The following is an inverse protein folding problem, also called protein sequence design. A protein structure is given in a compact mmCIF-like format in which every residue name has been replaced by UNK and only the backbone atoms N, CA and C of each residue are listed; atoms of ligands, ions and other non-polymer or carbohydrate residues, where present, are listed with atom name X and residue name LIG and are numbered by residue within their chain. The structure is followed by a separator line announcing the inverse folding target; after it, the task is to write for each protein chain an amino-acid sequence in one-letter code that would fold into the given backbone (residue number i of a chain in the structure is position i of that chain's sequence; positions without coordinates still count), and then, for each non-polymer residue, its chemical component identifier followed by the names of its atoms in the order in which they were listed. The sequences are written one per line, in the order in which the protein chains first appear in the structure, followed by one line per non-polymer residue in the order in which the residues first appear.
data_IF_691806640675
#
_entry.id   IF_691806640675
#
_cell.length_a   1.000
_cell.length_b   1.000
_cell.length_c   1.000
_cell.angle_alpha   90.00
_cell.angle_beta   90.00
_cell.angle_gamma   90.00
#
_symmetry.space_group_name_H-M   'P 1'
#
loop_
_entity.id
_entity.type
_entity.pdbx_description
1 polymer ?
#
# COMPACT_ATOMS: atom_id res chain seq x y z
N UNK A 1 -27.94 6.94 -3.77
CA UNK A 1 -27.66 6.61 -2.02
C UNK A 1 -26.40 8.02 -2.36
N UNK A 2 -26.76 8.55 -1.38
CA UNK A 2 -25.76 9.81 -0.65
C UNK A 2 -24.22 9.85 -0.34
N UNK A 3 -23.36 9.88 -1.43
CA UNK A 3 -21.69 9.39 -1.28
C UNK A 3 -21.45 10.48 0.53
N UNK A 4 -21.77 9.83 1.38
CA UNK A 4 -20.96 10.49 2.81
C UNK A 4 -19.35 9.90 2.92
N UNK A 5 -19.28 9.59 2.05
CA UNK A 5 -18.36 8.60 2.08
C UNK A 5 -16.91 9.45 2.53
N UNK A 6 -15.88 9.52 3.74
CA UNK A 6 -14.67 10.33 3.92
C UNK A 6 -14.39 11.27 3.47
N UNK A 7 -14.87 12.66 4.80
CA UNK A 7 -14.31 13.24 4.34
C UNK A 7 -12.59 13.61 5.15
N UNK A 8 -11.61 14.23 4.67
CA UNK A 8 -10.26 14.00 5.49
C UNK A 8 -10.50 15.26 6.72
N UNK A 9 -9.36 14.94 7.40
CA UNK A 9 -8.80 16.10 8.64
C UNK A 9 -9.93 17.55 8.27
N UNK A 10 -9.38 17.79 6.91
CA UNK A 10 -10.28 19.64 6.67
C UNK A 10 -11.83 19.39 6.19
N UNK A 11 -11.84 18.43 6.06
CA UNK A 11 -13.66 17.92 6.20
C UNK A 11 -13.68 18.19 4.49
N UNK A 12 -12.96 18.19 3.93
CA UNK A 12 -12.77 17.87 2.12
C UNK A 12 -13.27 16.51 1.66
N UNK A 13 -14.01 16.46 0.59
CA UNK A 13 -13.98 15.04 0.14
C UNK A 13 -12.79 14.97 -0.75
N UNK A 14 -11.99 13.26 -1.20
CA UNK A 14 -11.19 12.95 -1.77
C UNK A 14 -10.72 13.60 -3.06
N UNK A 15 -11.79 13.93 -3.82
CA UNK A 15 -11.66 14.49 -5.46
C UNK A 15 -11.02 16.03 -5.10
N UNK A 16 -11.14 17.14 -3.85
CA UNK A 16 -10.93 18.05 -3.48
C UNK A 16 -9.52 17.82 -3.06
N UNK A 17 -9.50 17.20 -2.15
CA UNK A 17 -7.59 16.89 -1.69
C UNK A 17 -7.12 16.11 -2.71
N UNK A 18 -7.42 15.53 -3.54
CA UNK A 18 -6.69 15.04 -5.14
C UNK A 18 -6.11 16.07 -5.82
N UNK A 19 -6.78 17.15 -5.79
CA UNK A 19 -6.72 18.46 -6.83
C UNK A 19 -6.42 19.16 -5.68
N UNK A 20 -6.18 19.77 -4.50
CA UNK A 20 -5.51 20.77 -4.07
C UNK A 20 -4.60 20.46 -2.73
N UNK A 21 -4.65 19.39 -2.23
CA UNK A 21 -4.13 18.88 -0.94
C UNK A 21 -2.49 18.83 -1.69
N UNK A 22 -1.60 19.36 -1.08
CA UNK A 22 0.17 19.84 -0.58
C UNK A 22 0.50 20.95 -1.70
N UNK A 23 -0.49 21.45 -2.06
CA UNK A 23 -0.01 22.97 -3.22
C UNK A 23 0.51 24.07 -2.71
N UNK A 24 0.01 24.14 -0.71
CA UNK A 24 0.78 25.19 -0.44
C UNK A 24 2.52 25.32 -0.09
N UNK A 25 3.00 24.67 -0.85
CA UNK A 25 4.22 24.87 -0.72
C UNK A 25 4.94 26.25 -1.14
N UNK A 26 6.07 27.03 -0.38
CA UNK A 26 6.10 27.97 -0.27
C UNK A 26 6.76 28.59 -1.70
N UNK A 27 6.40 29.55 -2.09
CA UNK A 27 5.73 30.05 -3.66
C UNK A 27 6.39 31.66 -4.15
N UNK A 28 6.65 32.03 -4.91
CA UNK A 28 7.19 33.45 -5.10
C UNK A 28 5.23 34.16 -5.17
N UNK A 29 5.13 35.50 -5.01
CA UNK A 29 4.04 36.19 -4.80
C UNK A 29 3.32 36.06 -5.57
N UNK A 30 3.49 35.48 -7.21
CA UNK A 30 1.97 34.86 -7.89
C UNK A 30 2.27 33.40 -7.56
N UNK A 31 1.20 32.74 -7.46
CA UNK A 31 1.34 31.10 -6.91
C UNK A 31 0.69 30.56 -8.64
N UNK A 32 1.97 30.14 -9.33
CA UNK A 32 1.85 28.99 -10.06
C UNK A 32 0.38 27.88 -9.96
N UNK A 33 -0.25 27.56 -11.24
CA UNK A 33 -1.54 27.14 -10.98
C UNK A 33 -0.93 25.04 -10.52
N UNK A 34 0.40 25.35 -11.62
CA UNK A 34 0.68 23.87 -11.44
C UNK A 34 2.11 24.16 -10.84
N UNK A 35 2.41 23.30 -9.60
CA UNK A 35 3.89 23.27 -8.75
C UNK A 35 4.39 22.85 -9.62
N UNK A 36 5.75 23.96 -9.56
CA UNK A 36 7.16 23.64 -10.68
C UNK A 36 7.75 22.80 -10.31
N UNK A 37 8.66 22.12 -11.50
CA UNK A 37 9.36 20.93 -10.97
C UNK A 37 10.78 21.64 -10.51
N UNK A 38 11.19 21.19 -9.41
CA UNK A 38 12.60 21.66 -9.04
C UNK A 38 13.68 20.97 -9.16
N UNK A 39 13.78 20.56 -9.96
CA UNK A 39 15.13 19.94 -11.00
C UNK A 39 16.42 20.10 -10.74
N UNK A 40 16.73 20.32 -9.13
CA UNK A 40 18.34 20.60 -9.17
C UNK A 40 18.81 19.85 -7.80
N UNK A 41 19.74 19.65 -7.68
CA UNK A 41 20.61 19.33 -6.43
C UNK A 41 20.71 19.72 -5.29
N UNK A 42 21.78 20.67 -5.72
CA UNK A 42 21.80 21.60 -4.06
C UNK A 42 21.37 22.89 -4.14
N UNK A 43 21.32 23.71 -3.39
CA UNK A 43 20.58 25.02 -3.67
C UNK A 43 21.38 26.17 -3.04
N UNK A 44 22.02 27.62 -3.85
CA UNK A 44 22.88 28.27 -3.12
C UNK A 44 22.47 29.54 -1.96
N UNK A 45 23.40 29.63 -1.45
CA UNK A 45 22.65 29.77 0.16
C UNK A 45 23.61 31.89 0.00
N UNK A 46 22.73 32.94 0.51
CA UNK A 46 23.69 34.52 0.20
C UNK A 46 25.06 34.32 1.34
N UNK A 47 24.66 33.34 2.28
CA UNK A 47 26.51 33.13 3.37
C UNK A 47 26.33 31.79 3.91
N UNK A 48 27.76 32.24 4.01
CA UNK A 48 28.31 30.86 5.05
C UNK A 48 27.51 30.63 6.43
N UNK A 49 26.75 31.70 7.05
CA UNK A 49 25.75 31.76 8.29
C UNK A 49 24.56 31.27 7.76
N UNK A 50 23.63 31.66 6.60
CA UNK A 50 22.83 31.06 6.36
C UNK A 50 22.68 29.73 5.90
N UNK A 51 23.99 28.89 5.47
CA UNK A 51 24.45 27.74 5.14
C UNK A 51 24.18 26.92 6.53
N UNK A 52 25.02 27.06 7.38
CA UNK A 52 25.40 26.81 8.62
C UNK A 52 24.00 26.55 9.51
N UNK A 53 23.46 27.77 9.55
CA UNK A 53 21.86 27.73 9.99
C UNK A 53 21.01 26.35 9.06
N UNK A 54 21.20 26.15 8.23
CA UNK A 54 20.18 25.11 7.60
C UNK A 54 20.45 23.76 8.02
N UNK A 55 22.21 23.65 7.82
CA UNK A 55 22.52 22.54 8.79
C UNK A 55 22.12 22.41 10.10
N UNK A 56 22.24 23.70 11.27
CA UNK A 56 21.78 23.43 12.63
C UNK A 56 20.09 23.29 12.94
N UNK A 57 19.30 23.49 11.77
CA UNK A 57 17.91 23.03 11.90
C UNK A 57 17.97 21.64 11.40
N UNK A 58 18.63 21.13 11.07
CA UNK A 58 18.73 19.25 10.61
C UNK A 58 18.47 18.74 12.30
N UNK A 59 17.34 17.37 12.15
CA UNK A 59 16.62 17.20 10.62
C UNK A 59 14.86 17.59 10.93
N UNK A 60 14.60 18.58 11.76
CA UNK A 60 13.62 19.52 12.06
C UNK A 60 13.04 19.99 11.18
N UNK A 61 13.85 21.29 10.35
CA UNK A 61 13.56 21.96 9.39
C UNK A 61 13.31 21.29 8.06
N UNK A 62 12.71 21.03 7.14
CA UNK A 62 13.04 20.92 6.10
C UNK A 62 12.81 22.11 4.92
N UNK A 63 13.82 22.96 5.06
CA UNK A 63 14.34 24.25 4.27
C UNK A 63 15.09 23.14 2.93
N UNK A 64 14.92 23.16 2.03
CA UNK A 64 15.53 22.81 0.54
C UNK A 64 17.23 23.45 0.58
N UNK A 65 17.81 22.65 1.25
CA UNK A 65 19.22 22.69 0.84
C UNK A 65 20.48 21.41 0.06
N UNK A 66 19.53 20.57 0.20
CA UNK A 66 20.00 19.53 -0.99
C UNK A 66 18.35 18.72 -1.21
N UNK A 67 18.61 17.94 -2.25
CA UNK A 67 17.11 17.24 -3.12
C UNK A 67 16.62 16.13 -2.23
N UNK A 68 17.97 15.13 -1.49
CA UNK A 68 18.18 14.12 -0.72
C UNK A 68 17.51 14.66 0.28
N UNK A 69 17.46 15.49 1.28
CA UNK A 69 17.02 15.86 2.33
C UNK A 69 15.29 15.97 1.63
N UNK A 70 15.26 17.01 0.92
CA UNK A 70 13.86 18.24 0.65
C UNK A 70 14.39 18.44 -0.39
N UNK A 71 13.19 17.99 -1.25
CA UNK A 71 12.70 19.14 -2.51
C UNK A 71 11.37 19.84 -2.71
N UNK A 72 11.13 20.40 -3.05
CA UNK A 72 9.70 21.28 -3.22
C UNK A 72 8.79 20.66 -3.92
N UNK A 73 9.07 19.84 -5.35
CA UNK A 73 7.92 19.42 -5.70
C UNK A 73 7.30 18.03 -5.14
N UNK A 74 8.37 17.25 -4.57
CA UNK A 74 8.34 15.82 -3.93
C UNK A 74 7.84 16.52 -2.63
N UNK A 75 8.19 17.34 -1.92
CA UNK A 75 7.06 17.64 -0.50
C UNK A 75 6.08 17.98 -1.01
N UNK A 76 5.00 18.38 -2.46
CA UNK A 76 4.24 18.69 -2.70
C UNK A 76 3.08 17.78 -3.01
N UNK A 77 4.06 16.63 -3.27
CA UNK A 77 3.34 15.00 -3.55
C UNK A 77 3.02 14.54 -2.17
N UNK A 78 4.08 15.00 -1.53
CA UNK A 78 4.13 14.05 0.27
C UNK A 78 3.06 14.88 0.83
N UNK A 79 2.67 16.18 1.06
CA UNK A 79 1.84 16.36 1.62
C UNK A 79 0.12 16.09 0.69
N UNK A 80 -0.05 16.16 -0.17
CA UNK A 80 -0.47 15.21 -1.61
C UNK A 80 -1.58 14.17 -0.83
N UNK A 81 -0.59 13.16 -0.73
CA UNK A 81 -0.64 11.73 -0.47
C UNK A 81 -0.55 11.85 0.98
N UNK A 82 -0.20 12.70 1.97
CA UNK A 82 -0.77 12.38 3.53
C UNK A 82 -2.19 13.19 3.39
N UNK A 83 -2.65 13.95 2.90
CA UNK A 83 -3.93 14.77 2.51
C UNK A 83 -4.98 13.85 2.39
N UNK A 84 -4.52 12.85 1.35
CA UNK A 84 -5.31 11.39 0.64
C UNK A 84 -5.76 10.25 1.82
N UNK A 85 -4.54 10.28 2.46
CA UNK A 85 -4.31 9.39 4.01
C UNK A 85 -5.68 9.53 4.81
N UNK A 86 -5.16 10.97 5.23
CA UNK A 86 -5.66 11.94 6.36
C UNK A 86 -4.36 11.57 7.34
N UNK A 87 -3.16 11.37 6.74
CA UNK A 87 -1.96 11.33 7.46
C UNK A 87 -1.30 12.60 8.06
N UNK A 88 -0.86 12.10 9.25
CA UNK A 88 0.36 13.82 9.60
C UNK A 88 1.44 14.00 8.63
N UNK A 89 1.97 12.84 8.27
CA UNK A 89 2.86 12.91 7.31
C UNK A 89 3.23 11.98 6.25
N UNK A 90 3.87 12.35 5.45
CA UNK A 90 4.21 11.11 3.98
C UNK A 90 5.50 11.55 3.64
N UNK A 91 6.25 10.81 3.19
CA UNK A 91 7.65 10.58 2.12
C UNK A 91 7.12 9.50 1.10
N UNK A 92 8.32 10.05 0.07
CA UNK A 92 8.33 9.67 -1.26
C UNK A 92 9.56 9.11 -1.59
N UNK A 93 9.39 7.89 -2.01
CA UNK A 93 10.61 7.15 -2.77
C UNK A 93 10.70 6.54 -4.05
N UNK A 94 11.76 6.50 -4.60
CA UNK A 94 12.21 5.68 -5.81
C UNK A 94 11.06 4.38 -6.23
N UNK A 95 10.82 3.85 -5.63
CA UNK A 95 9.98 2.94 -5.84
C UNK A 95 9.23 2.16 -4.41
N UNK A 96 8.56 1.80 -4.88
CA UNK A 96 7.34 0.56 -3.84
C UNK A 96 8.47 0.21 -2.84
N UNK A 97 9.13 -1.05 -3.78
CA UNK A 97 10.23 -1.56 -2.98
C UNK A 97 11.61 -0.55 -2.00
N UNK A 98 11.59 0.36 -2.12
CA UNK A 98 12.29 1.83 -1.85
C UNK A 98 11.79 1.66 -0.30
N UNK A 99 10.49 2.16 -0.71
CA UNK A 99 9.57 2.44 0.34
C UNK A 99 9.43 1.00 1.78
N UNK A 100 8.82 0.10 0.98
CA UNK A 100 9.29 -1.25 1.75
C UNK A 100 10.32 -1.02 2.62
N UNK A 101 11.31 -1.63 1.72
CA UNK A 101 12.49 -1.74 2.45
C UNK A 101 13.42 -0.71 3.61
N UNK A 102 13.06 0.75 3.35
CA UNK A 102 13.42 1.82 4.12
C UNK A 102 12.43 2.06 5.46
N UNK A 103 11.36 1.56 5.34
CA UNK A 103 10.07 1.29 6.30
C UNK A 103 10.78 0.21 7.73
N UNK A 104 10.59 -1.51 6.87
CA UNK A 104 11.32 -2.11 7.61
C UNK A 104 12.16 -1.98 8.70
N UNK A 105 14.06 -1.45 7.45
CA UNK A 105 14.38 -1.50 8.03
C UNK A 105 14.61 0.22 9.17
N UNK A 106 13.77 0.83 9.01
CA UNK A 106 13.55 2.20 10.07
C UNK A 106 13.16 1.55 11.47
N UNK A 107 12.34 0.41 11.45
CA UNK A 107 11.65 -0.24 12.49
C UNK A 107 12.69 -1.38 12.95
N UNK A 108 12.54 -2.26 12.19
CA UNK A 108 13.76 -3.20 12.53
C UNK A 108 15.01 -3.05 13.21
N UNK A 109 15.44 -3.78 14.52
CA UNK A 109 17.12 -3.87 15.20
C UNK A 109 17.68 -5.19 15.39
N UNK A 110 18.59 -5.50 15.30
CA UNK A 110 19.24 -6.68 15.73
C UNK A 110 18.46 -7.20 17.39
N UNK A 111 17.86 -8.26 17.23
CA UNK A 111 17.13 -9.26 18.02
C UNK A 111 15.71 -9.07 17.94
N UNK A 112 15.02 -8.35 16.69
CA UNK A 112 13.44 -8.40 16.85
C UNK A 112 12.78 -8.97 15.60
N UNK A 113 11.56 -9.26 15.68
CA UNK A 113 10.95 -9.82 15.00
C UNK A 113 9.57 -9.24 14.14
N UNK A 114 9.79 -9.73 13.23
CA UNK A 114 8.78 -9.17 12.71
C UNK A 114 7.36 -10.06 11.86
N UNK A 115 6.42 -10.09 12.35
CA UNK A 115 5.43 -10.99 11.81
C UNK A 115 4.94 -10.41 10.62
N UNK A 116 4.95 -11.28 9.49
CA UNK A 116 4.55 -11.18 8.39
C UNK A 116 3.68 -12.09 7.70
N UNK A 117 2.69 -10.72 6.99
CA UNK A 117 1.45 -12.11 6.03
C UNK A 117 2.40 -13.05 5.00
N UNK A 118 1.61 -14.07 5.20
CA UNK A 118 2.01 -15.51 3.99
C UNK A 118 1.92 -14.90 2.53
N UNK A 119 0.80 -14.33 2.64
CA UNK A 119 0.57 -14.01 1.22
C UNK A 119 1.18 -12.34 0.84
N UNK A 120 2.13 -12.09 0.16
CA UNK A 120 2.73 -11.02 0.29
C UNK A 120 3.40 -10.78 -1.49
N UNK A 121 3.28 -9.41 -1.95
CA UNK A 121 3.93 -9.35 -3.41
C UNK A 121 5.80 -9.93 -3.25
N UNK A 122 5.76 -10.46 -4.14
CA UNK A 122 6.78 -11.10 -4.72
C UNK A 122 7.96 -10.83 -4.29
N UNK A 123 8.30 -9.46 -4.63
CA UNK A 123 9.36 -8.68 -4.40
C UNK A 123 9.68 -8.42 -2.81
N UNK A 124 8.63 -8.35 -1.76
CA UNK A 124 8.68 -8.03 -0.52
C UNK A 124 8.92 -9.21 -0.02
N UNK A 125 8.62 -10.35 -0.41
CA UNK A 125 8.80 -11.86 -0.12
C UNK A 125 10.12 -11.90 -0.21
N UNK A 126 10.84 -11.77 -1.30
CA UNK A 126 11.79 -12.08 -1.62
C UNK A 126 12.99 -11.15 -0.71
N UNK A 127 12.77 -9.79 -0.57
CA UNK A 127 13.53 -9.29 0.51
C UNK A 127 13.72 -9.47 1.48
N UNK A 128 12.38 -9.82 2.33
CA UNK A 128 12.45 -10.77 4.00
C UNK A 128 13.39 -11.50 3.95
N UNK A 129 13.23 -12.54 2.69
CA UNK A 129 14.33 -13.65 2.49
C UNK A 129 15.80 -13.62 2.74
N UNK A 130 16.06 -12.45 1.99
CA UNK A 130 17.48 -11.99 1.62
C UNK A 130 17.51 -10.71 3.16
N UNK A 131 16.94 -10.26 3.77
CA UNK A 131 16.57 -9.31 4.83
C UNK A 131 17.35 -10.70 6.45
N UNK A 132 16.60 -12.06 6.24
CA UNK A 132 16.50 -13.06 6.81
C UNK A 132 18.17 -13.82 7.23
N UNK A 133 18.15 -13.38 5.62
CA UNK A 133 20.17 -13.80 5.77
C UNK A 133 21.44 -13.07 6.16
N UNK A 134 20.76 -12.21 5.50
CA UNK A 134 22.16 -10.82 5.65
C UNK A 134 22.05 -10.43 7.34
N UNK A 135 20.90 -10.61 7.65
CA UNK A 135 20.36 -10.15 9.17
C UNK A 135 20.02 -10.91 10.47
N UNK A 136 20.80 -12.02 10.14
CA UNK A 136 19.97 -13.47 11.01
C UNK A 136 19.81 -13.47 12.49
N UNK A 137 19.93 -12.09 12.84
CA UNK A 137 19.51 -11.68 14.20
C UNK A 137 17.67 -11.43 14.05
N UNK A 138 17.53 -10.76 13.18
CA UNK A 138 15.91 -10.37 12.45
C UNK A 138 15.48 -11.64 12.36
N UNK A 139 14.09 -11.99 13.39
CA UNK A 139 12.96 -13.30 12.87
C UNK A 139 12.09 -12.77 12.31
N UNK A 140 12.12 -13.36 11.22
CA UNK A 140 10.82 -12.85 10.13
C UNK A 140 9.97 -14.84 10.30
N UNK A 141 8.91 -14.27 10.67
CA UNK A 141 7.46 -15.14 11.08
C UNK A 141 7.05 -15.29 10.04
N UNK A 142 6.57 -16.25 9.35
CA UNK A 142 4.98 -16.06 8.54
C UNK A 142 3.83 -16.45 9.03
N UNK A 143 3.19 -15.52 8.77
CA UNK A 143 1.48 -15.90 9.30
C UNK A 143 0.42 -15.84 7.75
N UNK A 144 -0.29 -16.89 7.41
CA UNK A 144 -1.59 -16.66 6.92
C UNK A 144 -2.17 -15.46 7.48
N UNK A 145 -2.84 -14.49 6.30
CA UNK A 145 -3.47 -13.19 6.05
C UNK A 145 -4.34 -13.48 7.54
N UNK A 146 -5.67 -14.46 7.40
CA UNK A 146 -6.40 -14.19 7.80
C UNK A 146 -6.39 -14.77 9.72
N UNK A 147 -4.85 -15.68 9.77
CA UNK A 147 -4.22 -15.68 11.11
C UNK A 147 -3.60 -14.50 12.07
N UNK A 148 -3.38 -13.18 11.13
CA UNK A 148 -2.84 -12.26 11.97
C UNK A 148 -3.50 -11.95 13.30
N UNK A 149 -4.17 -11.93 13.24
CA UNK A 149 -4.74 -11.16 14.78
C UNK A 149 -4.47 -12.33 16.22
N UNK A 150 -5.32 -13.23 15.80
CA UNK A 150 -4.94 -14.58 16.34
C UNK A 150 -3.48 -14.89 16.78
N UNK A 151 -2.84 -15.15 15.79
CA UNK A 151 -1.31 -15.12 16.21
C UNK A 151 -0.72 -14.10 17.36
N UNK A 152 -0.92 -12.55 16.92
CA UNK A 152 -0.39 -11.51 18.02
C UNK A 152 -1.00 -11.79 19.44
N UNK A 153 -2.39 -12.46 19.38
CA UNK A 153 -2.83 -12.57 20.37
C UNK A 153 -2.20 -13.78 21.50
N UNK A 154 -1.73 -14.69 20.44
CA UNK A 154 -1.14 -16.13 21.16
C UNK A 154 0.12 -15.52 22.05
N UNK A 155 1.15 -14.24 20.58
CA UNK A 155 2.24 -14.07 21.23
C UNK A 155 2.22 -13.09 22.86
N UNK A 156 0.68 -12.34 22.63
CA UNK A 156 0.59 -11.38 24.03
C UNK A 156 0.24 -11.98 25.02
N UNK A 157 -0.28 -13.20 25.05
CA UNK A 157 -0.16 -14.59 26.03
C UNK A 157 0.81 -14.72 26.51
N UNK A 158 1.98 -15.19 25.65
CA UNK A 158 2.91 -15.61 25.73
C UNK A 158 3.99 -14.95 26.29
N UNK A 159 3.88 -13.82 26.11
CA UNK A 159 4.70 -12.41 26.58
C UNK A 159 4.23 -12.25 28.40
N UNK A 160 2.61 -12.06 28.44
CA UNK A 160 2.44 -11.83 29.90
C UNK A 160 2.36 -13.04 30.33
N UNK A 161 2.80 -14.30 30.16
CA UNK A 161 3.01 -15.53 30.96
C UNK A 161 4.41 -15.86 31.34
N UNK A 162 5.22 -15.19 30.54
CA UNK A 162 6.89 -15.27 30.30
C UNK A 162 7.47 -14.66 31.46
N UNK A 163 8.12 -15.61 32.36
CA UNK A 163 8.82 -14.97 33.49
C UNK A 163 10.78 -15.27 32.81
N UNK A 164 11.78 -14.60 33.62
CA UNK A 164 12.89 -14.47 32.61
C UNK A 164 13.62 -15.53 32.94
N UNK A 165 13.96 -16.02 31.52
CA UNK A 165 14.18 -16.96 31.12
C UNK A 165 13.70 -18.19 30.63
N UNK A 166 12.50 -18.34 30.09
CA UNK A 166 11.92 -18.87 29.25
C UNK A 166 11.60 -19.06 27.87
N UNK A 167 11.76 -19.51 27.18
CA UNK A 167 12.02 -19.50 25.48
C UNK A 167 10.98 -18.61 24.58
N UNK A 168 9.85 -17.91 25.48
CA UNK A 168 9.47 -16.67 24.76
C UNK A 168 10.46 -15.60 24.90
N UNK A 169 10.90 -15.55 25.96
CA UNK A 169 11.88 -14.05 26.50
C UNK A 169 13.19 -14.22 25.26
N UNK A 170 13.55 -15.30 25.05
CA UNK A 170 14.75 -15.82 24.47
C UNK A 170 14.48 -15.16 22.24
N UNK A 171 13.18 -15.14 22.12
CA UNK A 171 12.82 -14.91 20.50
C UNK A 171 12.91 -13.75 20.11
N UNK A 172 13.21 -12.69 21.34
CA UNK A 172 12.67 -11.19 21.26
C UNK A 172 11.87 -10.37 20.91
N UNK A 173 11.58 -9.12 21.48
CA UNK A 173 10.32 -8.75 20.76
C UNK A 173 9.49 -8.68 19.43
N UNK A 174 8.41 -8.42 19.48
CA UNK A 174 7.50 -8.38 18.20
C UNK A 174 7.81 -6.58 17.74
N UNK A 175 8.73 -6.38 16.87
CA UNK A 175 8.55 -4.69 16.73
C UNK A 175 7.74 -4.31 15.54
N UNK A 176 7.47 -5.57 14.46
CA UNK A 176 6.41 -4.59 13.78
C UNK A 176 5.75 -5.44 13.37
N UNK A 177 4.33 -5.62 12.66
CA UNK A 177 3.58 -6.78 12.02
C UNK A 177 3.89 -6.12 10.48
N UNK A 178 3.43 -6.97 9.18
CA UNK A 178 3.75 -6.23 7.60
C UNK A 178 2.53 -7.33 7.38
N UNK A 179 1.27 -6.56 6.31
CA UNK A 179 0.74 -7.25 5.82
C UNK A 179 0.28 -6.32 4.88
N UNK A 180 -0.24 -7.06 3.62
CA UNK A 180 -1.33 -6.25 2.18
C UNK A 180 -2.56 -6.75 2.21
N UNK A 181 -3.46 -5.80 2.22
CA UNK A 181 -5.22 -5.72 2.07
C UNK A 181 -4.89 -4.88 1.34
N UNK A 182 -6.26 -5.07 0.47
CA UNK A 182 -6.27 -6.66 -0.32
C UNK A 182 -5.38 -7.38 -0.62
N UNK A 183 -4.93 -8.77 -0.43
CA UNK A 183 -3.81 -9.27 -1.39
C UNK A 183 -3.54 -9.60 -2.70
N UNK A 184 -2.28 -10.05 -2.83
CA UNK A 184 -2.12 -10.33 -4.48
C UNK A 184 -1.56 -11.55 -4.14
N UNK A 185 -2.48 -12.54 -5.21
CA UNK A 185 -3.31 -12.52 -6.21
C UNK A 185 -4.47 -12.27 -5.78
N UNK A 186 -5.06 -13.00 -4.82
CA UNK A 186 -6.47 -13.39 -4.19
C UNK A 186 -7.42 -12.55 -3.37
N UNK A 187 -6.99 -11.43 -3.33
CA UNK A 187 -7.39 -9.97 -2.75
C UNK A 187 -8.30 -10.27 -1.69
N UNK A 188 -7.90 -11.06 -1.27
CA UNK A 188 -8.22 -10.92 -0.12
C UNK A 188 -7.69 -10.33 1.38
N UNK A 189 -9.33 -9.74 2.25
CA UNK A 189 -9.20 -8.39 3.26
C UNK A 189 -9.02 -9.07 4.52
N UNK A 190 -8.46 -8.08 5.07
CA UNK A 190 -7.59 -8.81 6.41
C UNK A 190 -8.61 -7.50 7.59
N UNK A 191 -9.03 -7.90 8.10
CA UNK A 191 -9.75 -7.00 9.73
C UNK A 191 -8.48 -6.39 10.43
N UNK A 192 -7.92 -5.38 9.71
CA UNK A 192 -7.58 -4.16 10.22
C UNK A 192 -7.60 -3.62 11.74
N UNK A 193 -8.89 -3.78 12.23
CA UNK A 193 -9.04 -3.14 13.12
C UNK A 193 -8.67 -4.29 14.30
N UNK A 194 -9.19 -5.95 14.20
CA UNK A 194 -8.58 -6.92 15.12
C UNK A 194 -7.08 -6.86 14.96
N UNK A 195 -6.62 -6.34 13.70
CA UNK A 195 -4.53 -6.68 13.96
C UNK A 195 -4.44 -5.61 14.76
N UNK A 196 -4.49 -4.29 14.37
CA UNK A 196 -4.71 -3.04 15.11
C UNK A 196 -4.53 -3.22 16.88
N UNK A 197 -5.59 -3.87 17.28
CA UNK A 197 -6.19 -4.48 18.31
C UNK A 197 -5.37 -5.01 19.01
N UNK A 198 -4.88 -6.23 18.60
CA UNK A 198 -4.14 -7.20 18.95
C UNK A 198 -2.54 -6.92 19.09
N UNK A 199 -2.24 -6.14 17.40
CA UNK A 199 -0.79 -5.78 18.20
C UNK A 199 -0.68 -4.74 19.08
N UNK A 200 -1.45 -3.59 19.81
CA UNK A 200 -1.66 -2.82 20.61
C UNK A 200 -1.60 -3.80 21.92
N UNK A 201 -2.37 -4.40 22.22
CA UNK A 201 -2.37 -5.45 23.63
C UNK A 201 -1.07 -6.51 23.29
N UNK A 202 -0.46 -6.70 22.59
CA UNK A 202 1.01 -7.45 22.57
C UNK A 202 1.94 -6.13 22.76
N UNK A 203 2.11 -5.21 22.68
CA UNK A 203 3.14 -3.88 22.69
C UNK A 203 3.07 -3.51 24.35
N UNK A 204 1.71 -3.43 24.95
CA UNK A 204 1.52 -3.41 25.95
C UNK A 204 2.31 -4.58 27.06
N UNK A 205 2.44 -5.92 26.73
CA UNK A 205 2.41 -6.82 27.26
C UNK A 205 3.69 -7.14 27.46
N UNK A 206 4.50 -6.77 26.12
CA UNK A 206 6.33 -6.76 25.79
C UNK A 206 6.93 -5.18 26.23
N UNK A 207 6.34 -4.38 26.87
CA UNK A 207 6.43 -3.42 27.02
C UNK A 207 6.82 -1.91 25.93
N UNK A 208 6.73 -2.39 24.68
CA UNK A 208 7.20 -1.41 23.67
C UNK A 208 6.22 -1.85 22.09
N UNK A 209 6.07 -0.83 21.78
CA UNK A 209 4.87 -0.72 20.61
C UNK A 209 5.05 -2.05 19.59
N UNK A 210 3.98 -2.64 19.03
CA UNK A 210 4.27 -2.76 17.94
C UNK A 210 3.77 -1.95 17.28
N UNK A 211 4.84 -2.05 15.74
CA UNK A 211 4.59 -1.19 14.50
C UNK A 211 3.39 -1.94 13.59
N UNK A 212 2.58 -1.30 13.05
CA UNK A 212 1.33 -2.23 11.99
C UNK A 212 1.66 -0.98 10.64
N UNK A 213 1.71 -2.17 9.72
CA UNK A 213 2.55 -1.78 8.43
C UNK A 213 1.76 -2.11 7.59
N UNK A 214 0.89 -1.41 6.79
CA UNK A 214 -0.22 -2.30 5.23
C UNK A 214 0.49 -1.53 4.00
N UNK A 215 0.80 -2.21 3.50
CA UNK A 215 0.67 -2.13 1.63
C UNK A 215 -1.10 -1.85 1.28
N UNK A 216 -1.31 -0.93 1.16
CA UNK A 216 -2.62 -0.31 0.73
C UNK A 216 -2.44 -0.16 -1.25
N UNK A 217 -1.41 -0.80 -1.42
CA UNK A 217 -1.39 -0.70 -3.11
C UNK A 217 -2.58 -1.09 -4.25
N UNK A 218 -3.38 -2.31 -3.58
CA UNK A 218 -4.00 -2.65 -4.21
C UNK A 218 -5.37 -2.10 -4.26
N UNK A 219 -5.53 -1.14 -3.51
CA UNK A 219 -7.42 -0.74 -3.10
C UNK A 219 -6.91 1.47 -3.24
N UNK A 220 -5.78 1.95 -3.21
CA UNK A 220 -5.38 3.44 -2.68
C UNK A 220 -6.19 4.14 -2.07
N UNK A 221 -6.25 5.45 -1.25
CA UNK A 221 -6.74 5.84 -0.55
C UNK A 221 -8.27 6.05 -0.70
N UNK A 222 -8.50 6.39 -2.45
CA UNK A 222 -9.82 6.44 -2.51
C UNK A 222 -10.53 5.10 -2.60
N UNK A 223 -10.19 3.75 -2.38
CA UNK A 223 -10.77 2.48 -1.90
C UNK A 223 -10.84 2.63 -0.31
N UNK A 224 -9.54 2.18 0.15
CA UNK A 224 -9.13 2.08 1.43
C UNK A 224 -8.32 3.13 2.23
N UNK A 225 -8.65 3.36 3.48
CA UNK A 225 -7.95 4.37 4.58
C UNK A 225 -7.13 3.74 5.69
N UNK A 226 -6.46 2.48 5.75
CA UNK A 226 -6.12 2.01 6.64
C UNK A 226 -5.66 2.77 8.16
N UNK A 227 -5.27 4.27 7.56
CA UNK A 227 -4.88 4.48 9.10
C UNK A 227 -5.98 5.34 9.92
N UNK A 228 -7.66 5.17 9.34
CA UNK A 228 -8.33 5.53 9.43
C UNK A 228 -8.60 4.17 10.85
N UNK A 229 -8.71 3.45 10.17
CA UNK A 229 -8.84 2.38 11.17
C UNK A 229 -7.38 1.56 12.21
N UNK A 230 -6.74 2.63 12.48
CA UNK A 230 -5.81 2.59 13.20
C UNK A 230 -4.14 2.32 13.49
N UNK A 231 -4.22 1.54 11.73
CA UNK A 231 -2.83 1.37 11.53
C UNK A 231 -1.65 2.35 11.48
N UNK A 232 -0.19 2.21 11.67
CA UNK A 232 0.72 3.25 12.20
C UNK A 232 1.26 3.88 10.68
N UNK A 233 1.41 2.93 9.82
CA UNK A 233 2.51 3.60 8.53
C UNK A 233 1.28 2.32 7.66
N UNK A 234 1.01 3.68 6.74
CA UNK A 234 0.34 2.69 5.25
C UNK A 234 1.51 3.17 3.76
N UNK A 235 1.38 1.90 3.36
CA UNK A 235 2.71 2.07 2.20
C UNK A 235 1.93 2.10 0.92
N UNK A 236 2.67 2.84 -0.21
CA UNK A 236 1.64 2.12 -1.35
C UNK A 236 3.09 2.10 -2.48
N UNK A 237 2.65 1.09 -3.71
CA UNK A 237 3.72 1.59 -4.74
C UNK A 237 3.18 2.67 -5.52
N UNK A 238 3.54 4.23 -5.52
CA UNK A 238 2.73 4.67 -6.36
C UNK A 238 2.98 4.66 -7.38
N UNK A 239 4.28 3.91 -8.27
CA UNK A 239 3.69 3.48 -9.80
C UNK A 239 2.62 3.01 -9.96
N UNK A 240 1.42 2.78 -9.39
CA UNK A 240 -0.07 1.89 -9.65
C UNK A 240 -0.86 2.75 -9.67
N UNK A 241 -1.82 2.85 -9.22
CA UNK A 241 -3.58 3.40 -8.77
C UNK A 241 -2.85 5.00 -8.84
N UNK A 242 -1.62 5.23 -7.83
CA UNK A 242 -1.42 6.35 -7.69
C UNK A 242 -1.41 7.40 -8.56
N UNK A 243 -0.36 7.40 -9.57
CA UNK A 243 0.28 7.92 -11.16
C UNK A 243 -0.48 7.69 -11.89
N UNK A 244 -1.14 6.10 -11.90
CA UNK A 244 -2.19 5.75 -12.77
C UNK A 244 -1.75 5.90 -14.41
N UNK A 245 -0.57 5.60 -14.66
CA UNK A 245 -0.47 6.51 -16.40
C UNK A 245 0.86 5.02 -17.18
N UNK A 246 1.47 4.57 -16.29
CA UNK A 246 2.12 3.43 -16.49
C UNK A 246 3.22 3.73 -16.91
N UNK A 247 3.99 4.98 -16.82
CA UNK A 247 4.60 6.35 -17.09
C UNK A 247 5.73 6.79 -15.87
N UNK A 248 5.48 6.03 -14.40
CA UNK A 248 6.32 6.71 -13.43
C UNK A 248 6.95 5.25 -12.77
N UNK A 249 7.74 5.28 -12.02
CA UNK A 249 8.20 4.30 -11.06
C UNK A 249 8.50 5.16 -9.52
N UNK A 250 7.35 5.00 -8.41
CA UNK A 250 7.91 6.00 -7.05
C UNK A 250 7.45 4.50 -6.01
N UNK A 251 7.63 5.24 -5.01
CA UNK A 251 7.21 4.46 -3.76
C UNK A 251 6.37 5.69 -2.47
N UNK A 252 5.44 5.59 -1.88
CA UNK A 252 5.20 6.27 -0.71
C UNK A 252 4.63 5.98 0.91
N UNK A 253 4.97 6.85 1.52
CA UNK A 253 4.62 5.75 2.87
C UNK A 253 3.95 6.97 3.65
N UNK A 254 2.69 7.00 4.40
CA UNK A 254 2.32 8.01 5.12
C UNK A 254 1.56 7.64 6.18
N UNK A 255 1.78 8.65 7.18
CA UNK A 255 2.22 7.91 8.70
C UNK A 255 1.43 9.20 9.59
N UNK A 256 1.71 8.84 10.95
CA UNK A 256 1.05 9.43 11.96
C UNK A 256 -0.18 10.10 12.04
N UNK A 257 -0.86 10.75 13.04
CA UNK A 257 -2.46 11.40 12.74
C UNK A 257 -2.39 13.00 12.57
N UNK A 258 -2.90 13.61 11.57
CA UNK A 258 -2.98 15.23 12.02
C UNK A 258 -3.41 15.67 13.56
N UNK A 259 -2.26 17.10 13.78
CA UNK A 259 -2.35 17.48 15.23
C UNK A 259 -4.05 17.77 15.12
N UNK A 260 -4.90 17.69 16.01
CA UNK A 260 -5.53 18.18 16.41
C UNK A 260 -7.12 17.96 15.75
N UNK A 261 -7.47 16.73 16.26
CA UNK A 261 -8.81 16.08 15.82
C UNK A 261 -9.12 15.83 17.62
N UNK A 262 -9.85 16.72 17.98
CA UNK A 262 -10.54 17.06 19.15
C UNK A 262 -11.66 16.13 19.66
N UNK A 263 -11.25 15.13 20.95
CA UNK A 263 -12.01 14.24 21.08
C UNK A 263 -11.49 13.83 22.71
N UNK A 264 -10.00 13.13 22.51
CA UNK A 264 -9.30 12.75 23.88
C UNK A 264 -7.70 13.08 23.78
N UNK A 265 -7.56 14.32 24.91
CA UNK A 265 -6.58 14.96 24.20
C UNK A 265 -5.05 14.37 25.43
N UNK A 266 -5.36 13.28 25.78
CA UNK A 266 -4.21 12.32 26.43
C UNK A 266 -4.20 11.29 25.53
N UNK A 267 -4.97 10.39 25.00
CA UNK A 267 -4.57 9.53 24.62
C UNK A 267 -4.32 9.46 22.99
N UNK A 268 -4.88 10.48 22.64
CA UNK A 268 -4.70 11.18 21.47
C UNK A 268 -3.38 12.21 21.04
N UNK A 269 -2.63 12.54 22.20
CA UNK A 269 -1.43 13.12 22.36
C UNK A 269 -0.35 11.99 22.06
N UNK A 270 -0.29 10.84 22.70
CA UNK A 270 0.56 9.61 22.85
C UNK A 270 0.80 9.00 21.20
N UNK A 271 -0.35 8.71 21.05
CA UNK A 271 -0.48 8.01 19.75
C UNK A 271 -0.02 9.03 18.32
N UNK A 272 -0.44 10.44 18.01
CA UNK A 272 0.18 11.28 17.29
C UNK A 272 1.24 11.46 17.49
N UNK A 273 2.11 11.44 18.72
CA UNK A 273 3.77 11.69 19.28
C UNK A 273 4.50 10.10 18.66
N UNK A 274 3.78 9.13 18.89
CA UNK A 274 4.47 7.99 18.50
C UNK A 274 4.75 7.80 16.60
N UNK A 275 3.53 8.02 16.24
CA UNK A 275 3.21 8.44 14.53
C UNK A 275 4.80 9.09 14.32
N UNK A 276 4.63 10.40 14.88
CA UNK A 276 5.31 11.41 14.22
C UNK A 276 6.84 10.85 14.08
N UNK A 277 7.17 10.47 15.52
CA UNK A 277 8.59 9.28 15.65
C UNK A 277 8.82 8.45 14.74
N UNK A 278 7.62 7.73 14.40
CA UNK A 278 8.07 6.78 13.10
C UNK A 278 8.72 7.47 12.27
N UNK A 279 7.50 8.91 11.66
CA UNK A 279 7.89 9.39 10.44
C UNK A 279 9.16 10.09 10.50
N UNK A 280 10.01 10.45 11.40
CA UNK A 280 10.74 10.94 11.90
C UNK A 280 11.69 10.30 11.59
N UNK A 281 12.05 9.18 12.24
CA UNK A 281 13.15 7.72 11.97
C UNK A 281 12.93 6.93 10.44
N UNK A 282 11.56 7.04 9.82
CA UNK A 282 11.72 6.42 8.54
C UNK A 282 12.41 7.84 7.75
N UNK A 283 12.13 9.23 7.69
CA UNK A 283 13.13 9.98 7.00
C UNK A 283 14.26 9.84 7.59
N UNK A 284 14.77 9.81 8.59
CA UNK A 284 16.37 9.59 8.72
C UNK A 284 16.90 8.44 8.06
N UNK A 285 15.88 7.53 8.15
CA UNK A 285 16.34 6.58 7.31
C UNK A 285 16.77 6.12 5.70
N UNK A 286 15.38 7.21 5.33
CA UNK A 286 15.28 7.77 3.96
C UNK A 286 16.56 8.35 3.19
N UNK A 287 17.24 9.10 4.12
CA UNK A 287 17.98 10.41 3.68
C UNK A 287 19.22 9.62 3.64
N UNK A 288 19.93 8.55 4.52
CA UNK A 288 21.26 7.73 4.64
C UNK A 288 20.95 6.88 3.73
N UNK A 289 19.57 6.18 3.50
CA UNK A 289 19.56 5.13 2.50
C UNK A 289 19.71 5.44 1.23
N UNK A 290 19.10 6.89 0.97
CA UNK A 290 19.55 7.72 -0.48
C UNK A 290 18.26 6.91 -1.61
N UNK A 291 17.03 6.85 -0.39
CA UNK A 291 15.64 5.94 -1.66
C UNK A 291 15.46 7.74 -1.90
N UNK A 292 15.91 8.53 -2.36
CA UNK A 292 14.62 9.78 -2.81
C UNK A 292 14.05 9.52 -4.31
N UNK A 293 13.01 10.33 -4.18
CA UNK A 293 12.28 10.60 -5.64
C UNK A 293 12.80 11.21 -6.50
N UNK A 294 12.97 11.53 -7.66
CA UNK A 294 13.06 12.56 -8.54
C UNK A 294 12.04 13.76 -8.13
N UNK A 295 12.60 14.38 -8.86
CA UNK A 295 11.28 15.38 -9.08
C UNK A 295 10.65 15.89 -9.89
N UNK A 296 10.90 15.06 -11.50
CA UNK A 296 10.08 14.92 -12.37
C UNK A 296 9.00 13.80 -12.25
N UNK A 297 9.39 12.71 -11.55
CA UNK A 297 9.15 11.72 -11.02
C UNK A 297 7.54 11.66 -10.12
N UNK A 298 8.00 12.76 -9.28
CA UNK A 298 7.32 13.55 -8.22
C UNK A 298 6.08 14.04 -8.80
N UNK A 299 6.45 14.53 -10.03
CA UNK A 299 5.29 16.38 -10.53
C UNK A 299 4.32 14.67 -11.13
N UNK A 300 4.47 13.63 -11.77
CA UNK A 300 3.80 12.67 -12.56
C UNK A 300 3.29 12.13 -11.74
N UNK A 301 3.73 11.99 -10.74
CA UNK A 301 2.66 10.63 -9.36
C UNK A 301 1.65 12.38 -9.07
N UNK A 302 2.20 13.20 -8.69
CA UNK A 302 1.05 14.41 -8.43
C UNK A 302 0.31 14.91 -9.24
N UNK A 303 0.45 14.03 -10.99
CA UNK A 303 -0.29 14.75 -11.79
C UNK A 303 -1.38 13.87 -11.45
N UNK A 304 -1.08 12.48 -11.78
CA UNK A 304 -1.95 11.53 -11.93
C UNK A 304 -3.05 11.50 -10.36
N UNK A 305 -2.59 11.71 -9.21
CA UNK A 305 -3.36 12.21 -8.43
C UNK A 305 -4.25 12.79 -8.84
N UNK A 306 -4.59 13.32 -9.04
CA UNK A 306 -5.56 14.65 -9.64
C UNK A 306 -6.75 14.41 -10.04
N UNK A 307 -6.61 13.07 -11.10
CA UNK A 307 -7.78 12.40 -11.40
C UNK A 307 -7.78 11.21 -10.90
N UNK A 308 -7.16 10.95 -9.60
CA UNK A 308 -7.49 9.15 -9.01
C UNK A 308 -8.51 8.93 -8.78
N UNK A 309 -9.82 9.87 -8.01
CA UNK A 309 -11.25 9.59 -7.47
C UNK A 309 -11.80 9.32 -9.09
N UNK A 310 -11.94 10.06 -9.87
CA UNK A 310 -12.27 9.67 -11.33
C UNK A 310 -11.94 8.30 -12.20
N UNK A 311 -10.57 7.83 -12.00
CA UNK A 311 -10.09 6.85 -12.41
C UNK A 311 -10.55 5.72 -11.74
N UNK A 312 -10.47 5.74 -10.31
CA UNK A 312 -10.89 4.49 -9.37
C UNK A 312 -12.35 4.50 -9.39
N UNK A 313 -13.48 5.12 -9.42
CA UNK A 313 -14.72 5.06 -9.51
C UNK A 313 -14.99 4.11 -11.32
N UNK A 314 -14.54 4.69 -12.08
CA UNK A 314 -14.38 3.90 -13.12
C UNK A 314 -13.84 2.83 -13.41
N UNK A 315 -12.54 2.31 -12.70
CA UNK A 315 -11.78 1.13 -12.41
C UNK A 315 -12.86 0.29 -11.67
N UNK A 316 -13.32 0.62 -10.76
CA UNK A 316 -14.39 -0.41 -9.21
C UNK A 316 -15.37 -0.79 -10.26
N UNK A 317 -15.67 0.35 -10.77
CA UNK A 317 -17.31 -0.35 -11.82
C UNK A 317 -17.22 -1.14 -12.99
N UNK A 318 -16.03 -1.49 -13.62
CA UNK A 318 -15.36 -2.24 -14.32
C UNK A 318 -15.23 -3.09 -13.81
N UNK A 319 -14.58 -3.22 -12.53
CA UNK A 319 -14.10 -4.22 -11.84
C UNK A 319 -15.36 -5.07 -11.37
N UNK A 320 -16.11 -4.69 -11.11
CA UNK A 320 -17.54 -5.29 -10.61
C UNK A 320 -18.28 -5.87 -11.71
N UNK A 321 -18.49 -5.14 -13.27
CA UNK A 321 -19.26 -5.40 -13.76
C UNK A 321 -18.01 -6.69 -14.19
N UNK A 322 -17.07 -6.62 -14.45
CA UNK A 322 -16.29 -8.23 -15.20
C UNK A 322 -16.24 -9.28 -13.80
N UNK A 323 -16.53 -8.94 -13.03
CA UNK A 323 -16.67 -10.36 -11.76
C UNK A 323 -17.89 -10.85 -11.75
N UNK A 324 -18.68 -9.92 -12.03
CA UNK A 324 -20.30 -10.46 -12.26
C UNK A 324 -20.27 -11.67 -13.73
N UNK A 325 -20.05 -11.13 -14.49
CA UNK A 325 -19.88 -11.66 -15.95
C UNK A 325 -18.66 -13.20 -15.49
N UNK A 326 -17.70 -13.54 -15.14
CA UNK A 326 -16.89 -14.10 -14.66
C UNK A 326 -17.34 -14.72 -13.96
N UNK A 327 -18.27 -14.69 -13.02
CA UNK A 327 -19.10 -15.75 -12.15
C UNK A 327 -20.27 -16.11 -12.87
N UNK A 328 -20.92 -15.84 -13.86
CA UNK A 328 -22.04 -16.61 -14.79
C UNK A 328 -21.37 -17.42 -15.22
N UNK A 329 -20.17 -17.11 -16.15
CA UNK A 329 -19.49 -18.11 -17.19
C UNK A 329 -19.11 -19.55 -16.55
N UNK A 330 -19.33 -20.88 -17.43
CA UNK A 330 -19.04 -22.22 -17.14
C UNK A 330 -17.84 -22.57 -16.95
N UNK A 331 -16.76 -21.65 -18.05
CA UNK A 331 -15.28 -22.26 -17.95
C UNK A 331 -14.52 -21.39 -16.56
N UNK A 332 -15.63 -20.40 -15.80
CA UNK A 332 -15.08 -20.35 -14.55
C UNK A 332 -15.02 -20.79 -13.28
N UNK A 333 -14.13 -21.20 -12.36
CA UNK A 333 -14.31 -22.46 -11.16
C UNK A 333 -14.69 -21.43 -9.90
N UNK A 334 -14.13 -20.12 -9.83
CA UNK A 334 -14.02 -19.31 -8.81
C UNK A 334 -13.69 -17.80 -9.28
N UNK A 335 -14.62 -16.88 -8.22
CA UNK A 335 -14.08 -15.66 -8.43
C UNK A 335 -13.51 -14.94 -7.48
N UNK A 336 -12.12 -14.42 -7.73
CA UNK A 336 -12.20 -13.68 -5.88
C UNK A 336 -11.86 -12.29 -6.54
N UNK A 337 -13.07 -11.14 -5.76
CA UNK A 337 -13.36 -9.44 -6.04
C UNK A 337 -14.17 -9.60 -4.59
N UNK A 338 -13.51 -8.70 -3.56
CA UNK A 338 -14.18 -8.29 -2.36
C UNK A 338 -15.89 -7.62 -2.52
N UNK A 339 -15.95 -7.19 -3.51
CA UNK A 339 -17.67 -6.64 -4.34
C UNK A 339 -18.53 -7.62 -4.07
N UNK A 340 -17.86 -9.43 -4.85
CA UNK A 340 -18.78 -10.61 -4.90
C UNK A 340 -17.80 -11.68 -4.27
N UNK A 341 -18.76 -12.19 -2.90
CA UNK A 341 -18.41 -13.10 -2.51
C UNK A 341 -19.38 -14.55 -2.69
N UNK A 342 -18.27 -15.47 -2.73
CA UNK A 342 -19.40 -17.07 -3.43
C UNK A 342 -20.97 -17.01 -2.59
N UNK A 343 -20.97 -16.72 -1.65
CA UNK A 343 -22.05 -16.39 -1.01
C UNK A 343 -23.01 -15.23 -1.51
N UNK A 344 -22.76 -14.64 -2.27
CA UNK A 344 -23.34 -13.43 -2.81
C UNK A 344 -22.96 -12.24 -1.89
N UNK A 345 -23.00 -11.13 -2.75
CA UNK A 345 -22.63 -9.70 -1.61
C UNK A 345 -21.72 -9.35 -1.67
N UNK A 346 -20.72 -8.33 -0.90
CA UNK A 346 -19.82 -7.79 -0.36
C UNK A 346 -19.21 -8.44 0.63
N UNK A 347 -17.47 -8.78 0.90
CA UNK A 347 -17.32 -9.68 1.50
C UNK A 347 -17.44 -8.87 2.77
N UNK A 348 -17.65 -9.20 4.14
CA UNK A 348 -18.18 -8.65 5.45
C UNK A 348 -16.93 -7.96 5.77
N UNK A 349 -15.63 -8.08 5.70
CA UNK A 349 -14.54 -7.96 6.47
C UNK A 349 -14.07 -6.11 5.29
N UNK A 350 -14.15 -6.73 4.55
CA UNK A 350 -14.08 -5.44 2.95
C UNK A 350 -15.07 -4.52 3.06
N UNK A 351 -15.85 -4.64 3.41
CA UNK A 351 -17.39 -4.06 3.98
C UNK A 351 -17.41 -2.93 5.17
N UNK A 352 -16.26 -3.65 6.00
CA UNK A 352 -16.49 -2.31 6.75
C UNK A 352 -15.16 -1.48 6.93
N UNK A 353 -14.34 -1.44 5.68
CA UNK A 353 -13.26 -0.97 5.78
C UNK A 353 -12.80 -0.51 3.97
N UNK A 354 -13.60 -0.68 3.10
CA UNK A 354 -13.58 -0.19 1.42
C UNK A 354 -14.70 0.15 1.24
N UNK A 355 -14.50 1.55 0.33
CA UNK A 355 -15.79 1.85 0.15
C UNK A 355 -16.55 0.39 -0.90
N UNK A 356 -15.85 0.21 -1.62
CA UNK A 356 -16.35 -0.63 -2.71
C UNK A 356 -15.62 -1.87 -2.92
N UNK A 357 -15.45 -2.91 -4.26
CA UNK A 357 -14.86 -3.82 -4.20
C UNK A 357 -13.68 -3.65 -4.95
N UNK A 358 -13.14 -2.53 -5.17
CA UNK A 358 -11.66 -2.15 -5.44
C UNK A 358 -11.51 -2.62 -7.10
N UNK A 359 -10.45 -1.91 -7.84
CA UNK A 359 -10.71 -1.69 -8.89
C UNK A 359 -10.03 -2.99 -9.80
N UNK A 360 -9.11 -4.44 -8.77
CA UNK A 360 -8.78 -5.42 -9.15
C UNK A 360 -9.83 -6.69 -8.95
N UNK A 361 -9.80 -7.61 -10.31
CA UNK A 361 -10.28 -8.92 -9.36
C UNK A 361 -9.03 -10.01 -9.91
N UNK A 362 -10.06 -11.31 -9.83
CA UNK A 362 -9.28 -12.52 -10.13
C UNK A 362 -9.99 -13.67 -10.47
N UNK A 363 -10.06 -14.45 -11.22
CA UNK A 363 -10.94 -15.47 -11.04
C UNK A 363 -9.90 -16.82 -12.29
N UNK A 364 -10.54 -18.16 -11.60
CA UNK A 364 -9.62 -19.35 -12.14
C UNK A 364 -10.57 -19.92 -12.79
N UNK A 365 -9.90 -20.61 -14.10
CA UNK A 365 -10.53 -21.22 -15.07
C UNK A 365 -10.38 -22.60 -14.93
N UNK A 366 -11.31 -23.51 -14.59
CA UNK A 366 -11.72 -24.81 -14.25
C UNK A 366 -10.67 -25.57 -15.32
N UNK A 367 -10.19 -25.35 -16.32
CA UNK A 367 -9.23 -26.16 -17.95
C UNK A 367 -7.64 -25.69 -17.25
N UNK A 368 -7.58 -25.32 -15.53
CA UNK A 368 -6.40 -25.11 -15.32
C UNK A 368 -5.47 -23.76 -16.34
N UNK A 369 -4.22 -24.08 -16.07
CA UNK A 369 -3.31 -23.40 -17.04
C UNK A 369 -3.32 -22.96 -18.21
N UNK A 370 -3.55 -24.11 -18.98
CA UNK A 370 -3.56 -24.22 -20.34
C UNK A 370 -5.05 -23.29 -20.81
N UNK A 371 -6.22 -24.01 -20.29
CA UNK A 371 -7.46 -22.74 -20.73
C UNK A 371 -7.07 -21.59 -19.95
N UNK A 372 -6.51 -21.21 -19.15
CA UNK A 372 -5.87 -19.63 -18.93
C UNK A 372 -5.53 -18.94 -19.66
N UNK A 373 -4.26 -19.95 -20.37
CA UNK A 373 -3.82 -19.31 -21.37
C UNK A 373 -4.47 -18.99 -22.56
N UNK A 374 -5.04 -19.68 -23.17
CA UNK A 374 -6.02 -19.35 -24.23
C UNK A 374 -7.15 -18.85 -24.08
N UNK A 375 -7.45 -18.29 -22.59
CA UNK A 375 -8.37 -17.15 -22.97
C UNK A 375 -7.38 -16.13 -22.60
N UNK A 376 -6.20 -15.49 -22.19
CA UNK A 376 -5.67 -14.55 -22.08
C UNK A 376 -4.81 -14.12 -23.83
N UNK A 377 -4.64 -15.48 -24.13
CA UNK A 377 -4.44 -14.63 -25.99
C UNK A 377 -5.42 -14.69 -26.51
N UNK A 378 -6.19 -14.67 -26.50
CA UNK A 378 -7.46 -14.69 -26.89
C UNK A 378 -8.11 -12.90 -26.68
N UNK A 379 -7.53 -12.34 -26.03
CA UNK A 379 -8.00 -11.15 -25.51
C UNK A 379 -7.27 -10.34 -26.37
N UNK A 380 -8.29 -9.17 -26.70
CA UNK A 380 -7.34 -8.21 -28.21
C UNK A 380 -7.72 -6.71 -27.64
N UNK A 381 -8.63 -5.89 -26.47
CA UNK A 381 -8.58 -4.77 -26.02
C UNK A 381 -7.64 -4.98 -24.74
N UNK A 382 -7.32 -5.98 -23.80
CA UNK A 382 -6.72 -6.00 -22.40
C UNK A 382 -5.52 -6.63 -23.14
N UNK A 383 -5.04 -5.98 -22.48
CA UNK A 383 -3.28 -6.18 -22.21
C UNK A 383 -2.74 -6.72 -21.41
N UNK A 384 -1.95 -7.98 -21.81
CA UNK A 384 -0.81 -8.92 -20.97
C UNK A 384 0.07 -8.31 -20.40
N UNK A 385 0.07 -7.51 -19.31
CA UNK A 385 1.29 -6.56 -18.82
C UNK A 385 1.41 -6.82 -16.87
N UNK A 386 2.63 -6.81 -16.74
CA UNK A 386 3.24 -7.42 -15.45
C UNK A 386 2.92 -6.58 -14.12
N UNK A 387 2.06 -5.89 -14.62
CA UNK A 387 2.02 -4.06 -13.71
C UNK A 387 0.31 -4.14 -13.19
N UNK A 388 -0.06 -3.74 -12.63
CA UNK A 388 -1.70 -3.12 -12.24
C UNK A 388 -1.67 -1.68 -12.24
N UNK A 389 -2.80 -1.00 -11.97
CA UNK A 389 -3.47 0.49 -11.46
C UNK A 389 -3.28 1.22 -12.75
N UNK A 390 -2.73 1.06 -14.06
CA UNK A 390 -3.04 2.05 -14.92
C UNK A 390 -4.19 2.14 -15.54
N UNK A 391 -4.55 3.52 -16.56
CA UNK A 391 -5.99 4.04 -16.94
C UNK A 391 -6.45 2.43 -18.18
N UNK A 392 -5.55 1.56 -18.76
CA UNK A 392 -5.65 0.39 -19.64
C UNK A 392 -5.63 -0.78 -18.59
N UNK A 393 -6.71 -1.39 -18.98
CA UNK A 393 -6.68 -3.07 -18.55
C UNK A 393 -5.73 -3.81 -18.10
N UNK A 394 -5.27 -4.52 -17.67
CA UNK A 394 -3.98 -5.26 -18.16
C UNK A 394 -4.65 -6.49 -17.06
N UNK A 395 -3.35 -7.67 -17.56
CA UNK A 395 -3.75 -9.17 -17.15
C UNK A 395 -2.54 -10.02 -16.96
N UNK A 396 -2.73 -10.78 -16.24
CA UNK A 396 -1.64 -11.53 -15.88
C UNK A 396 -1.77 -13.21 -15.08
N UNK A 397 -1.13 -14.25 -15.38
CA UNK A 397 -1.82 -15.21 -14.99
C UNK A 397 -0.42 -15.58 -14.11
N UNK A 398 -0.78 -15.07 -12.51
CA UNK A 398 -0.01 -15.58 -11.26
C UNK A 398 0.97 -16.76 -11.68
N UNK A 399 0.76 -17.84 -12.05
CA UNK A 399 1.53 -18.95 -11.96
C UNK A 399 2.43 -18.74 -12.41
N UNK A 400 2.63 -18.19 -13.54
CA UNK A 400 4.01 -18.15 -14.38
C UNK A 400 4.61 -16.73 -14.57
N UNK A 401 4.21 -16.38 -13.36
CA UNK A 401 4.86 -14.31 -13.49
C UNK A 401 4.86 -14.42 -12.13
N UNK A 402 4.38 -13.61 -11.21
CA UNK A 402 4.26 -12.99 -9.73
C UNK A 402 4.83 -13.97 -9.07
N UNK A 403 4.08 -15.42 -9.23
CA UNK A 403 4.35 -16.32 -8.08
C UNK A 403 5.25 -17.59 -8.92
N UNK A 404 5.55 -17.27 -9.82
CA UNK A 404 6.60 -18.31 -10.50
C UNK A 404 7.65 -19.04 -10.10
N UNK A 405 8.24 -18.14 -8.79
CA UNK A 405 9.14 -19.07 -7.84
C UNK A 405 8.45 -19.98 -7.04
N UNK A 406 6.98 -19.98 -6.60
CA UNK A 406 6.83 -20.96 -5.88
C UNK A 406 6.18 -22.37 -6.68
N UNK A 407 7.06 -23.68 -6.16
CA UNK A 407 5.89 -24.77 -6.47
C UNK A 407 4.83 -24.77 -7.20
N UNK A 408 4.44 -25.51 -7.51
CA UNK A 408 2.50 -25.82 -7.81
C UNK A 408 1.76 -26.64 -6.54
N UNK A 409 3.00 -27.07 -5.43
CA UNK A 409 2.26 -27.28 -4.01
C UNK A 409 2.17 -26.06 -3.02
N UNK A 410 3.46 -25.20 -3.06
CA UNK A 410 3.40 -24.32 -2.17
C UNK A 410 2.09 -23.45 -2.88
N UNK A 411 2.25 -23.11 -4.76
CA UNK A 411 0.93 -22.18 -4.67
C UNK A 411 -0.53 -22.39 -3.93
N UNK A 412 -0.49 -23.97 -4.37
CA UNK A 412 -1.95 -25.05 -3.88
C UNK A 412 -2.08 -24.47 -2.09
N UNK A 413 -0.96 -24.49 -1.60
CA UNK A 413 -1.20 -24.52 -0.33
C UNK A 413 -1.20 -23.34 0.60
N UNK A 414 -1.13 -21.58 -0.62
CA UNK A 414 -1.78 -20.78 -0.61
C UNK A 414 -2.72 -20.39 -1.65
N UNK A 415 -3.79 -21.20 -2.39
CA UNK A 415 -5.14 -20.88 -3.15
C UNK A 415 -4.92 -20.40 -4.22
N UNK A 416 -3.71 -20.36 -4.66
CA UNK A 416 -2.75 -20.02 -6.01
C UNK A 416 -2.97 -21.04 -7.01
N UNK A 417 -4.49 -21.01 -7.55
CA UNK A 417 -4.82 -22.37 -8.80
C UNK A 417 -3.65 -21.77 -10.08
N UNK A 418 -3.43 -22.55 -10.59
CA UNK A 418 -2.48 -22.63 -11.76
C UNK A 418 -3.22 -22.08 -13.15
N UNK A 419 -5.04 -22.03 -12.90
CA UNK A 419 -5.52 -21.43 -13.99
C UNK A 419 -5.83 -19.95 -13.33
N UNK A 420 -4.90 -19.84 -12.22
CA UNK A 420 -5.83 -18.43 -11.87
C UNK A 420 -5.23 -17.14 -12.82
N UNK A 421 -6.04 -15.94 -13.03
CA UNK A 421 -6.30 -15.08 -13.95
C UNK A 421 -6.39 -13.32 -13.18
N UNK A 422 -5.52 -12.69 -13.00
CA UNK A 422 -5.40 -11.54 -12.47
C UNK A 422 -5.79 -10.66 -13.14
N UNK A 423 -6.60 -9.69 -12.68
CA UNK A 423 -6.89 -8.81 -13.46
C UNK A 423 -7.14 -6.98 -12.95
N UNK A 424 -6.22 -6.32 -13.37
CA UNK A 424 -6.07 -5.01 -13.33
C UNK A 424 -7.49 -3.78 -14.39
N UNK A 425 -8.36 -3.51 -13.52
CA UNK A 425 -9.65 -2.96 -14.64
C UNK A 425 -8.67 -1.35 -14.70
N UNK A 426 -8.85 -1.21 -16.11
CA UNK A 426 -8.62 0.64 -16.52
C UNK A 426 -10.16 1.18 -16.61
N UNK A 427 -9.89 2.34 -17.56
CA UNK A 427 -10.98 3.66 -17.78
C UNK A 427 -11.77 3.14 -18.79
N UNK A 428 -11.10 2.11 -19.68
CA UNK A 428 -12.26 1.91 -21.07
C UNK A 428 -13.44 1.54 -21.07
N UNK A 429 -14.41 1.40 -22.12
CA UNK A 429 -15.79 1.59 -22.07
C UNK A 429 -15.75 -0.10 -21.15
N UNK A 430 -17.05 -0.04 -20.31
CA UNK A 430 -16.88 -1.09 -19.46
C UNK A 430 -17.99 -2.44 -20.73
N UNK A 431 -18.65 -1.81 -21.76
CA UNK A 431 -19.65 -2.79 -22.61
C UNK A 431 -18.43 -3.86 -23.64
N UNK A 432 -17.09 -2.57 -23.76
CA UNK A 432 -16.14 -3.19 -24.73
C UNK A 432 -15.22 -4.36 -23.92
N UNK A 433 -14.99 -4.16 -22.48
CA UNK A 433 -14.25 -4.97 -21.62
C UNK A 433 -14.81 -6.43 -21.55
N UNK A 434 -16.33 -6.15 -21.33
CA UNK A 434 -17.18 -7.22 -21.02
C UNK A 434 -17.28 -8.24 -22.63
N UNK A 435 -17.27 -7.84 -23.39
CA UNK A 435 -17.20 -8.14 -25.02
C UNK A 435 -16.31 -8.70 -25.31
N UNK A 436 -14.91 -7.99 -24.61
CA UNK A 436 -13.41 -8.49 -25.27
C UNK A 436 -13.18 -10.04 -23.84
N UNK A 437 -13.69 -9.81 -22.59
CA UNK A 437 -13.72 -10.85 -21.56
C UNK A 437 -14.39 -12.44 -22.21
N UNK A 438 -15.82 -12.15 -22.25
CA UNK A 438 -17.16 -12.87 -22.70
C UNK A 438 -16.02 -13.57 -23.94
N UNK A 439 -15.62 -13.09 -25.27
CA UNK A 439 -14.89 -14.00 -26.12
C UNK A 439 -13.86 -14.44 -25.44
N UNK A 440 -13.03 -13.84 -24.93
CA UNK A 440 -11.83 -14.49 -24.11
C UNK A 440 -12.24 -16.32 -23.89
N UNK A 441 -13.12 -15.65 -22.59
CA UNK A 441 -13.78 -16.82 -21.58
C UNK A 441 -14.49 -18.16 -22.91
N UNK A 442 -15.04 -17.63 -23.87
CA UNK A 442 -14.98 -18.74 -24.72
C UNK A 442 -14.32 -19.57 -25.45
N UNK A 443 -12.75 -19.12 -25.72
CA UNK A 443 -11.89 -19.92 -25.65
C UNK A 443 -11.04 -20.30 -25.17
N UNK A 444 -11.70 -20.42 -24.22
CA UNK A 444 -10.79 -21.34 -22.75
C UNK A 444 -11.52 -22.71 -22.97
N UNK A 445 -12.19 -23.20 -23.57
CA UNK A 445 -13.03 -24.36 -23.96
C UNK A 445 -14.78 -24.28 -23.37
#
# INVERSE_FOLDING_TARGET
MSREGGRGASGHGISTLAVHGGEDVALPPRRPVAVPVYQTAPWAFASSGELSAAFDALPGDRSAMYSRYENPTVRSLEGKVAALEGAGDALAFASGMAAIATTLASLLRSGDRLLAAADLYGGTDSWLATLGESQPEIAVERCPLGGLAGRLEEMAEEAAGASAGTSAAAAGPVAAVYLETPSNPLLTCTDLAAVVAAARRLGGCQGRRVAVVVDGTMASPAVQRPLALGVDLVLHSATKFLAGHSDVTAGVVAGGRPGGAAGDETAASDEAAAGAELMRALRDRAVLAGASLDPHAASLVARGLKTLALRLDRQCANAARLAALAAGHPAVSAVHYPGLVASGGFDPVASGQMVNGGPMLAFELAGGLAAARAAVDALELVRIIPSLGGVETGVVLPAITSHRSLSAEERAERGIADGLVRVSCGIEDGDDLAADLERALAAAG
#
